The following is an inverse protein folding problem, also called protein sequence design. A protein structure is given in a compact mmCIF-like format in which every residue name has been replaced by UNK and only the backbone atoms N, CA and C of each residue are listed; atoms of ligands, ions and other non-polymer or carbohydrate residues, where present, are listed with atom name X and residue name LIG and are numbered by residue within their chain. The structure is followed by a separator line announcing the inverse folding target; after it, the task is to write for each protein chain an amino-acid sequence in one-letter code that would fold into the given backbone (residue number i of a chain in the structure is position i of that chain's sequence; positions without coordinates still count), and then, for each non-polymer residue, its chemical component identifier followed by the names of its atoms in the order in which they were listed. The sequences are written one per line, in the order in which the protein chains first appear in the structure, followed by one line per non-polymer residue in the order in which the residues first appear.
data_IF_542664141992
#
_entry.id   IF_542664141992
#
_cell.length_a   1.000
_cell.length_b   1.000
_cell.length_c   1.000
_cell.angle_alpha   90.00
_cell.angle_beta   90.00
_cell.angle_gamma   90.00
#
_symmetry.space_group_name_H-M   'P 1'
#
loop_
_entity.id
_entity.type
_entity.pdbx_description
1 polymer ?
#
# COMPACT_ATOMS: atom_id res chain seq x y z
N UNK A 1 6.26 -10.26 -22.35
CA UNK A 1 6.09 -9.02 -21.86
C UNK A 1 7.31 -8.96 -20.96
N UNK A 2 8.59 -8.22 -20.62
CA UNK A 2 9.53 -8.09 -20.68
C UNK A 2 9.22 -6.95 -18.93
N UNK A 3 8.99 -7.42 -18.01
CA UNK A 3 8.82 -6.28 -16.80
C UNK A 3 10.41 -6.38 -16.18
N UNK A 4 10.35 -5.37 -16.74
CA UNK A 4 11.76 -4.86 -15.65
C UNK A 4 11.26 -3.18 -15.34
N UNK A 5 11.52 -2.50 -14.37
CA UNK A 5 11.24 -1.45 -13.33
C UNK A 5 10.08 -1.25 -12.96
N UNK A 6 9.17 -2.66 -12.40
CA UNK A 6 8.02 -2.29 -11.64
C UNK A 6 8.50 -1.60 -10.32
N UNK A 7 7.75 -0.43 -9.36
CA UNK A 7 8.19 -0.54 -8.40
C UNK A 7 6.65 -0.37 -7.61
N UNK A 8 6.53 -0.86 -6.79
CA UNK A 8 4.80 -0.55 -5.68
C UNK A 8 4.99 0.61 -5.07
N UNK A 9 4.19 1.59 -5.19
CA UNK A 9 3.70 2.97 -3.87
C UNK A 9 2.91 2.77 -3.50
N UNK A 10 3.14 3.03 -1.89
CA UNK A 10 2.19 2.42 -1.12
C UNK A 10 2.00 3.20 0.35
N UNK A 11 1.27 3.76 1.15
CA UNK A 11 1.17 4.28 2.29
C UNK A 11 0.86 3.50 3.52
N UNK A 12 2.14 2.99 3.98
CA UNK A 12 2.28 2.46 4.97
C UNK A 12 1.69 3.28 6.47
N UNK A 13 1.08 2.43 7.18
CA UNK A 13 0.70 3.25 8.72
C UNK A 13 2.15 2.97 9.25
N UNK A 14 3.37 4.24 9.41
CA UNK A 14 4.03 4.09 10.30
C UNK A 14 4.08 4.26 11.94
N UNK A 15 2.97 4.95 12.30
CA UNK A 15 2.22 4.81 13.40
C UNK A 15 1.16 4.76 14.22
N UNK A 16 1.08 4.09 14.70
CA UNK A 16 -0.64 4.34 15.07
C UNK A 16 -1.29 5.65 15.63
N UNK A 17 -2.34 6.23 15.28
CA UNK A 17 -2.70 7.50 15.58
C UNK A 17 -3.53 7.15 17.10
N UNK A 18 -2.86 8.36 17.92
CA UNK A 18 -3.31 8.90 18.95
C UNK A 18 -4.25 9.70 19.08
N UNK A 19 -5.62 9.87 18.85
CA UNK A 19 -6.91 10.42 18.62
C UNK A 19 -7.20 10.14 17.24
N UNK A 20 -7.37 11.87 16.60
CA UNK A 20 -7.75 11.67 14.86
C UNK A 20 -6.30 11.49 14.45
N UNK A 21 -6.83 10.86 13.14
CA UNK A 21 -5.18 10.45 12.07
C UNK A 21 -4.99 11.53 11.38
N UNK A 22 -3.85 12.03 11.47
CA UNK A 22 -2.54 12.62 10.90
C UNK A 22 -1.93 11.75 9.85
N UNK A 23 -1.56 12.80 8.61
CA UNK A 23 -0.41 12.30 8.03
C UNK A 23 0.61 11.76 8.46
N UNK A 24 1.62 12.16 9.57
CA UNK A 24 2.49 11.88 10.54
C UNK A 24 2.11 10.27 10.47
N UNK A 25 1.00 9.67 10.70
CA UNK A 25 0.57 8.51 11.23
C UNK A 25 0.99 7.79 9.59
N UNK A 26 1.46 8.39 8.63
CA UNK A 26 1.58 7.80 7.06
C UNK A 26 3.01 7.72 6.73
N UNK A 27 4.03 6.76 5.98
CA UNK A 27 4.99 7.16 5.06
C UNK A 27 4.22 6.43 3.92
N UNK A 28 4.46 7.45 2.80
CA UNK A 28 5.25 6.87 1.32
C UNK A 28 5.88 6.25 1.21
N UNK A 29 5.99 5.12 0.33
CA UNK A 29 7.71 4.21 0.24
C UNK A 29 7.25 3.73 -1.29
N UNK A 30 8.34 3.88 -2.05
CA UNK A 30 8.60 2.84 -3.11
C UNK A 30 9.04 1.80 -3.01
N UNK A 31 8.62 0.15 -3.38
CA UNK A 31 9.50 -0.98 -3.43
C UNK A 31 9.67 -1.58 -4.70
N UNK A 32 10.70 -1.95 -4.89
CA UNK A 32 10.54 -2.90 -6.02
C UNK A 32 9.82 -4.06 -5.66
N UNK A 33 9.14 -4.58 -6.76
CA UNK A 33 8.37 -5.57 -6.68
C UNK A 33 8.98 -6.74 -6.81
N UNK A 34 8.68 -7.67 -5.82
CA UNK A 34 9.29 -9.29 -5.62
C UNK A 34 8.82 -10.18 -6.61
N UNK A 35 9.79 -11.42 -6.68
CA UNK A 35 9.33 -12.33 -7.54
C UNK A 35 7.97 -13.31 -6.89
N UNK A 36 7.39 -13.36 -7.87
CA UNK A 36 6.23 -14.12 -7.94
C UNK A 36 5.80 -15.62 -7.41
N UNK A 37 5.91 -15.65 -6.14
CA UNK A 37 5.95 -17.43 -6.20
C UNK A 37 4.84 -18.13 -6.29
N UNK A 38 4.54 -19.41 -6.35
CA UNK A 38 4.03 -20.18 -7.01
C UNK A 38 2.48 -19.79 -6.43
N UNK A 39 1.32 -20.06 -6.80
CA UNK A 39 -0.54 -19.19 -6.56
C UNK A 39 -0.50 -17.99 -6.23
N UNK A 40 1.12 -17.12 -6.36
CA UNK A 40 0.11 -15.67 -6.47
C UNK A 40 0.36 -14.81 -7.80
N UNK A 41 -0.56 -13.84 -7.45
CA UNK A 41 -0.54 -13.34 -8.82
C UNK A 41 -0.16 -11.79 -8.44
N UNK A 42 -0.16 -10.98 -9.74
CA UNK A 42 0.17 -9.54 -9.52
C UNK A 42 -0.94 -8.75 -9.78
N UNK A 43 -1.63 -7.65 -9.07
CA UNK A 43 -2.84 -7.07 -9.19
C UNK A 43 -2.15 -6.19 -8.88
N UNK A 44 -3.13 -4.98 -10.20
CA UNK A 44 -3.05 -3.45 -10.19
C UNK A 44 -3.85 -2.92 -9.73
N UNK A 45 -3.72 -2.19 -8.19
CA UNK A 45 -5.15 -1.57 -8.04
C UNK A 45 -5.58 -0.54 -9.01
N UNK A 46 -6.52 -0.49 -9.27
CA UNK A 46 -7.22 0.62 -10.21
C UNK A 46 -7.68 1.68 -9.29
N UNK A 47 -8.76 1.50 -8.20
CA UNK A 47 -9.34 1.78 -7.37
C UNK A 47 -9.12 1.58 -5.44
N UNK A 48 -9.55 3.00 -5.33
CA UNK A 48 -9.17 2.12 -3.35
C UNK A 48 -10.27 3.04 -2.64
N UNK A 49 -11.57 1.80 -1.72
CA UNK A 49 -12.90 1.94 -1.37
C UNK A 49 -12.30 2.55 0.12
N UNK A 50 -12.23 4.12 0.28
CA UNK A 50 -12.60 4.39 1.53
C UNK A 50 -13.59 4.53 2.36
N UNK A 51 -13.74 3.81 3.59
CA UNK A 51 -14.86 3.77 4.50
C UNK A 51 -14.30 4.15 6.11
N UNK A 52 -15.83 4.93 6.68
CA UNK A 52 -15.45 5.31 8.01
C UNK A 52 -14.54 4.24 9.60
N UNK A 53 -15.16 3.07 8.73
CA UNK A 53 -14.95 1.94 9.83
C UNK A 53 -13.45 1.23 9.36
N UNK A 54 -12.56 1.59 8.43
CA UNK A 54 -11.34 1.72 7.90
C UNK A 54 -10.96 2.69 8.78
N UNK A 55 -10.52 2.81 9.86
CA UNK A 55 -9.37 3.37 10.55
C UNK A 55 -8.45 3.67 9.35
N UNK A 56 -8.14 4.57 9.21
CA UNK A 56 -7.09 4.93 7.80
C UNK A 56 -5.75 3.65 7.97
N UNK A 57 -6.08 2.91 7.37
CA UNK A 57 -4.81 1.51 7.69
C UNK A 57 -5.40 0.72 7.09
N UNK A 58 -4.54 0.43 6.17
CA UNK A 58 -3.63 -0.37 4.40
C UNK A 58 -4.27 0.47 3.63
N UNK A 59 -3.61 1.46 2.88
CA UNK A 59 -3.26 1.35 1.23
C UNK A 59 -2.07 0.81 0.90
N UNK A 60 -1.86 -0.65 0.55
CA UNK A 60 -0.91 -1.46 0.29
C UNK A 60 -0.62 -1.32 -1.51
#
# INVERSE_FOLDING_TARGET
MTRKNLKNRQWVLSSRPQGMVSKDNFEFRESELDELKENQMLLKNLYFGFDPTKGVGLMI
#
